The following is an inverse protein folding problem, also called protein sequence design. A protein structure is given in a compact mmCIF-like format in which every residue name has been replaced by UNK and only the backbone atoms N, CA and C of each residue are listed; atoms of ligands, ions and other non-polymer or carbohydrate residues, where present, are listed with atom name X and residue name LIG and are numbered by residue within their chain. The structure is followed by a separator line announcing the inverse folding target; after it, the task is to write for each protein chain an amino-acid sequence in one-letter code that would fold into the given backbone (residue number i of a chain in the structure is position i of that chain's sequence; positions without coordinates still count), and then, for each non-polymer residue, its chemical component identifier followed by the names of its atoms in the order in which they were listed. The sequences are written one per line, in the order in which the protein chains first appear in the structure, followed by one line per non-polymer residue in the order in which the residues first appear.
data_IF_463412902800
#
_entry.id   IF_463412902800
#
_cell.length_a   1.000
_cell.length_b   1.000
_cell.length_c   1.000
_cell.angle_alpha   90.00
_cell.angle_beta   90.00
_cell.angle_gamma   90.00
#
_symmetry.space_group_name_H-M   'P 1'
#
loop_
_entity.id
_entity.type
_entity.pdbx_description
1 polymer ?
#
# COMPACT_ATOMS: atom_id res chain seq x y z
N UNK A 1 13.84 16.91 -2.94
CA UNK A 1 14.32 17.34 -4.19
C UNK A 1 15.21 18.38 -4.05
N UNK A 2 16.48 18.37 -3.73
CA UNK A 2 17.70 19.45 -4.22
C UNK A 2 17.98 19.39 -5.69
N UNK A 3 17.21 20.42 -6.60
CA UNK A 3 17.62 20.78 -7.80
C UNK A 3 19.36 21.50 -7.64
N UNK A 4 19.89 20.72 -8.39
CA UNK A 4 21.68 21.36 -8.82
C UNK A 4 21.40 22.28 -10.17
N UNK A 5 22.95 23.12 -10.31
CA UNK A 5 23.42 23.55 -11.42
C UNK A 5 24.67 22.90 -11.37
N UNK A 6 24.77 21.60 -12.84
CA UNK A 6 25.96 20.60 -13.14
C UNK A 6 26.63 21.60 -14.44
N UNK A 7 27.90 21.95 -14.31
CA UNK A 7 28.61 22.81 -15.60
C UNK A 7 27.52 23.48 -15.94
N UNK A 8 27.07 24.51 -15.54
CA UNK A 8 26.01 25.38 -16.11
C UNK A 8 24.96 25.00 -16.30
N UNK A 9 24.81 23.70 -16.27
CA UNK A 9 22.73 23.87 -16.89
C UNK A 9 22.33 23.01 -15.39
N UNK A 10 20.98 23.47 -15.84
CA UNK A 10 20.17 23.01 -14.42
C UNK A 10 19.14 21.64 -14.97
N UNK A 11 18.99 21.21 -16.08
CA UNK A 11 18.59 20.42 -17.04
C UNK A 11 18.96 19.35 -17.66
N UNK A 12 19.20 18.13 -17.92
CA UNK A 12 19.57 17.19 -18.55
C UNK A 12 19.25 17.33 -19.69
N UNK A 13 19.92 16.30 -20.81
CA UNK A 13 19.16 16.13 -22.17
C UNK A 13 18.15 15.67 -22.67
N UNK A 14 17.19 14.53 -21.92
CA UNK A 14 16.20 14.63 -21.51
C UNK A 14 14.90 15.63 -21.06
N UNK A 15 15.42 16.37 -20.62
CA UNK A 15 14.60 17.46 -20.29
C UNK A 15 14.56 17.46 -18.47
N UNK A 16 14.65 16.75 -18.06
CA UNK A 16 14.48 16.30 -16.54
C UNK A 16 15.63 16.90 -15.34
N UNK A 17 15.19 17.73 -14.10
CA UNK A 17 15.91 18.32 -13.69
C UNK A 17 17.08 17.66 -12.50
N UNK A 18 18.67 18.47 -13.24
CA UNK A 18 19.70 17.70 -12.83
C UNK A 18 19.42 18.18 -10.81
N UNK A 19 19.79 16.95 -10.07
CA UNK A 19 19.67 16.61 -9.08
C UNK A 19 20.72 16.13 -8.08
N UNK A 20 20.82 16.10 -6.89
CA UNK A 20 21.82 15.75 -5.61
C UNK A 20 21.76 14.78 -5.02
N UNK A 21 22.39 13.60 -4.69
CA UNK A 21 22.37 12.65 -4.02
C UNK A 21 20.82 12.32 -3.12
N UNK A 22 20.95 13.28 -2.14
CA UNK A 22 19.55 13.49 -1.78
C UNK A 22 18.22 13.43 -2.17
N UNK A 23 18.03 13.48 -3.74
CA UNK A 23 17.12 13.38 -4.41
C UNK A 23 17.03 12.37 -5.18
N UNK A 24 18.02 11.33 -5.13
CA UNK A 24 18.00 9.85 -5.45
C UNK A 24 17.51 8.73 -4.10
N UNK A 25 17.13 7.42 -4.61
CA UNK A 25 17.24 6.29 -3.59
C UNK A 25 17.80 5.59 -4.19
N UNK A 26 18.42 4.26 -3.65
CA UNK A 26 19.06 3.17 -3.65
C UNK A 26 18.10 2.17 -3.52
N UNK A 27 17.53 1.68 -4.52
CA UNK A 27 16.71 0.45 -4.69
C UNK A 27 17.20 -0.71 -4.93
N UNK A 28 15.89 -1.53 -4.40
CA UNK A 28 16.60 -3.06 -5.42
C UNK A 28 15.39 -3.30 -6.72
N UNK A 29 16.03 -3.32 -7.47
CA UNK A 29 15.18 -3.86 -8.30
C UNK A 29 14.48 -5.44 -8.47
N UNK A 30 13.17 -5.54 -8.65
CA UNK A 30 12.39 -6.49 -8.11
C UNK A 30 12.93 -7.77 -9.09
N UNK A 31 12.87 -8.96 -8.21
CA UNK A 31 13.57 -9.95 -8.68
C UNK A 31 14.95 -10.25 -9.13
N UNK A 32 15.37 -9.45 -8.28
CA UNK A 32 17.26 -9.56 -8.82
C UNK A 32 17.69 -8.83 -7.23
N UNK A 33 19.42 -9.33 -7.04
CA UNK A 33 19.80 -8.94 -6.27
C UNK A 33 20.44 -7.30 -6.55
N UNK A 34 20.20 -6.77 -7.54
CA UNK A 34 20.75 -5.24 -8.18
C UNK A 34 20.01 -4.25 -7.45
N UNK A 35 20.82 -2.92 -6.85
CA UNK A 35 20.65 -1.98 -6.95
C UNK A 35 20.95 -0.87 -7.47
N UNK A 36 20.22 0.05 -7.63
CA UNK A 36 20.14 1.10 -8.78
C UNK A 36 19.72 2.59 -7.77
N UNK A 37 20.68 3.06 -7.74
CA UNK A 37 20.47 4.77 -7.28
C UNK A 37 20.00 5.78 -8.42
N UNK A 38 17.93 5.94 -8.34
CA UNK A 38 16.84 6.46 -9.15
C UNK A 38 16.65 7.69 -8.53
N UNK A 39 16.82 9.18 -9.88
CA UNK A 39 15.99 10.00 -9.42
C UNK A 39 14.57 9.75 -8.56
N UNK A 40 14.39 10.16 -7.33
CA UNK A 40 12.55 9.89 -6.92
C UNK A 40 11.49 10.20 -7.85
N UNK A 41 10.47 9.93 -7.22
CA UNK A 41 9.38 10.65 -7.99
C UNK A 41 9.09 9.12 -9.31
N UNK A 42 8.49 10.21 -10.81
CA UNK A 42 7.92 9.11 -11.42
C UNK A 42 8.83 8.26 -12.36
N UNK A 43 10.28 8.73 -12.37
CA UNK A 43 11.36 8.38 -12.80
C UNK A 43 11.83 6.66 -11.77
N UNK A 44 11.64 7.25 -10.48
CA UNK A 44 11.79 5.80 -9.72
C UNK A 44 11.17 4.48 -9.81
N UNK A 45 9.50 4.86 -10.29
CA UNK A 45 8.20 4.00 -10.51
C UNK A 45 8.53 3.07 -11.83
N UNK A 46 9.12 4.50 -13.08
CA UNK A 46 9.11 3.82 -14.28
C UNK A 46 10.59 3.04 -14.54
N UNK A 47 11.78 3.13 -13.94
CA UNK A 47 12.94 2.85 -14.39
C UNK A 47 13.46 1.65 -13.28
N UNK A 48 12.44 2.01 -12.23
CA UNK A 48 12.50 0.16 -11.34
C UNK A 48 12.16 -0.90 -12.07
N UNK A 49 10.44 -0.52 -12.49
CA UNK A 49 9.75 -1.40 -13.19
C UNK A 49 10.30 -1.73 -14.61
N UNK A 50 11.45 -1.26 -15.60
CA UNK A 50 11.88 -1.19 -16.62
C UNK A 50 13.12 -2.19 -16.52
N UNK A 51 13.84 -1.66 -15.31
CA UNK A 51 15.22 -3.20 -15.02
C UNK A 51 14.51 -4.07 -14.68
N UNK A 52 13.46 -4.54 -13.95
CA UNK A 52 12.96 -5.71 -13.34
C UNK A 52 12.26 -6.84 -14.68
N UNK A 53 11.61 -5.65 -15.66
CA UNK A 53 11.46 -6.35 -17.04
C UNK A 53 13.06 -6.58 -17.98
N UNK A 54 14.01 -5.86 -17.99
CA UNK A 54 14.78 -5.70 -18.35
C UNK A 54 15.53 -7.58 -18.11
N UNK A 55 15.94 -7.36 -16.46
CA UNK A 55 16.27 -8.45 -16.04
C UNK A 55 15.39 -10.02 -16.22
N UNK A 56 13.97 -9.32 -16.08
CA UNK A 56 13.15 -10.97 -16.60
C UNK A 56 13.18 -11.52 -18.11
N UNK A 57 13.16 -10.59 -18.74
CA UNK A 57 12.91 -11.20 -20.36
C UNK A 57 14.03 -10.78 -21.21
N UNK A 58 15.27 -10.16 -21.31
CA UNK A 58 16.21 -9.48 -21.57
C UNK A 58 17.26 -10.81 -21.12
N UNK A 59 17.66 -10.20 -20.29
CA UNK A 59 18.78 -11.05 -19.71
C UNK A 59 19.18 -10.37 -18.09
N UNK A 60 19.47 -11.35 -17.16
CA UNK A 60 19.86 -11.07 -15.98
C UNK A 60 20.56 -9.84 -15.76
N UNK A 61 20.27 -9.41 -14.95
CA UNK A 61 20.83 -7.76 -14.79
C UNK A 61 21.98 -8.60 -13.16
N UNK A 62 23.49 -7.67 -13.13
CA UNK A 62 24.37 -7.58 -12.45
C UNK A 62 24.96 -6.42 -11.71
N UNK A 63 25.02 -6.08 -10.70
CA UNK A 63 25.04 -5.06 -9.99
C UNK A 63 26.58 -4.79 -9.88
N UNK A 64 27.70 -5.69 -10.18
CA UNK A 64 28.64 -5.09 -10.13
C UNK A 64 29.01 -4.26 -11.83
N UNK A 65 28.36 -4.24 -12.40
CA UNK A 65 28.03 -3.73 -14.06
C UNK A 65 26.73 -3.13 -14.01
N UNK A 66 26.17 -2.14 -13.36
CA UNK A 66 24.76 -1.66 -13.56
C UNK A 66 24.68 0.00 -12.69
N UNK A 67 24.53 0.91 -12.88
CA UNK A 67 24.40 1.87 -12.10
C UNK A 67 23.37 2.61 -12.86
N UNK A 68 22.84 3.67 -12.17
CA UNK A 68 22.13 5.05 -12.47
C UNK A 68 22.84 6.61 -12.07
N UNK A 69 22.28 6.90 -11.02
CA UNK A 69 22.91 8.32 -10.81
C UNK A 69 24.49 8.62 -10.90
N UNK A 70 25.06 9.97 -11.12
CA UNK A 70 26.65 10.22 -11.00
C UNK A 70 26.41 11.53 -10.47
N UNK A 71 27.59 11.48 -9.55
CA UNK A 71 27.90 12.95 -9.07
C UNK A 71 28.33 13.82 -10.49
N UNK A 72 29.02 13.70 -11.13
CA UNK A 72 30.06 13.92 -11.94
C UNK A 72 29.92 12.60 -13.17
N UNK A 73 29.76 14.08 -14.37
CA UNK A 73 30.09 12.77 -15.70
C UNK A 73 31.06 13.57 -16.63
N UNK A 74 31.44 13.20 -17.93
CA UNK A 74 32.14 13.31 -18.94
C UNK A 74 31.55 14.10 -19.70
N UNK A 75 29.80 13.99 -20.40
CA UNK A 75 28.96 14.76 -20.62
C UNK A 75 28.44 15.45 -19.91
N UNK A 76 28.55 16.72 -20.14
CA UNK A 76 27.95 18.02 -19.41
C UNK A 76 26.10 17.90 -19.31
N UNK A 77 25.57 17.16 -19.89
CA UNK A 77 24.09 17.30 -19.89
C UNK A 77 23.46 15.97 -19.92
N UNK A 78 24.36 15.06 -19.44
CA UNK A 78 24.27 13.66 -19.15
C UNK A 78 22.92 13.03 -18.12
N UNK A 79 22.02 12.28 -18.60
CA UNK A 79 21.26 12.19 -17.83
C UNK A 79 21.20 11.13 -16.47
N UNK A 80 22.82 10.76 -16.25
CA UNK A 80 23.28 10.06 -15.45
C UNK A 80 22.87 11.79 -14.14
N UNK A 81 23.38 12.56 -14.37
CA UNK A 81 23.43 13.88 -13.32
C UNK A 81 21.95 14.46 -12.97
N UNK A 82 21.02 13.87 -13.77
CA UNK A 82 19.76 13.68 -13.14
C UNK A 82 19.11 12.76 -12.20
N UNK A 83 19.74 11.34 -12.50
CA UNK A 83 19.20 10.21 -12.02
C UNK A 83 18.58 9.95 -12.80
N UNK A 84 17.78 10.11 -13.78
CA UNK A 84 17.20 9.26 -15.19
C UNK A 84 17.92 8.76 -16.06
N UNK A 85 19.12 8.04 -16.29
CA UNK A 85 19.53 7.05 -16.99
C UNK A 85 19.96 6.04 -16.23
N UNK A 86 20.25 4.96 -16.60
CA UNK A 86 20.72 3.56 -16.48
C UNK A 86 21.43 2.85 -17.69
N UNK A 87 22.68 2.43 -16.84
CA UNK A 87 23.35 1.59 -17.69
C UNK A 87 23.21 0.03 -17.42
N UNK A 88 23.06 -0.61 -17.83
CA UNK A 88 22.85 -2.06 -17.53
C UNK A 88 23.67 -2.80 -18.51
N UNK A 89 24.31 -3.83 -17.60
CA UNK A 89 25.13 -5.05 -17.73
C UNK A 89 26.44 -4.57 -18.35
N UNK A 90 27.01 -3.21 -18.23
CA UNK A 90 27.93 -2.55 -19.17
C UNK A 90 28.86 -3.24 -20.12
N UNK A 91 29.50 -4.63 -19.16
CA UNK A 91 31.10 -5.03 -19.69
C UNK A 91 30.34 -6.02 -20.56
N UNK A 92 29.61 -6.33 -21.13
CA UNK A 92 28.55 -7.40 -22.43
C UNK A 92 27.94 -6.24 -23.29
N UNK A 93 28.20 -4.92 -23.18
CA UNK A 93 27.43 -4.16 -23.99
C UNK A 93 28.71 -2.38 -24.65
N UNK A 94 29.64 -2.55 -25.05
CA UNK A 94 30.87 -1.92 -25.18
C UNK A 94 29.99 -0.44 -25.79
N UNK A 95 30.55 0.72 -25.33
CA UNK A 95 30.21 1.67 -25.60
C UNK A 95 30.37 2.25 -27.59
N UNK A 96 29.63 2.99 -27.91
CA UNK A 96 29.85 3.43 -29.08
C UNK A 96 29.76 2.25 -30.45
N UNK A 97 29.42 0.93 -29.65
CA UNK A 97 29.50 -0.19 -30.88
C UNK A 97 27.13 -0.38 -30.54
N UNK A 98 26.76 -0.63 -31.87
CA UNK A 98 25.51 -0.59 -32.02
C UNK A 98 25.02 -2.30 -32.11
N UNK A 99 24.01 -2.51 -31.05
CA UNK A 99 23.18 -3.77 -31.00
C UNK A 99 24.45 -4.51 -30.13
N UNK A 100 25.31 -3.86 -29.35
CA UNK A 100 26.55 -4.50 -28.71
C UNK A 100 25.93 -5.42 -27.73
N UNK A 101 26.26 -6.71 -27.89
CA UNK A 101 25.58 -8.04 -26.63
C UNK A 101 24.13 -8.65 -27.11
N UNK A 102 23.93 -8.01 -28.15
CA UNK A 102 22.54 -8.33 -28.09
C UNK A 102 22.32 -9.23 -29.42
N UNK A 103 21.21 -10.39 -29.50
CA UNK A 103 21.42 -11.29 -30.56
C UNK A 103 20.05 -10.69 -31.05
N UNK A 104 19.20 -11.31 -32.09
CA UNK A 104 18.38 -10.47 -32.46
C UNK A 104 16.92 -11.27 -32.11
N UNK A 105 17.07 -12.19 -31.15
CA UNK A 105 15.94 -12.74 -30.26
C UNK A 105 15.87 -11.49 -29.01
N UNK A 106 17.24 -11.22 -28.49
CA UNK A 106 17.29 -10.46 -27.46
C UNK A 106 16.66 -8.82 -27.97
N UNK A 107 17.24 -8.54 -29.00
CA UNK A 107 16.77 -7.21 -30.25
C UNK A 107 15.34 -6.83 -30.06
N UNK A 108 14.79 -7.94 -30.51
CA UNK A 108 13.33 -7.75 -30.55
C UNK A 108 12.44 -7.98 -29.16
N UNK A 109 12.76 -8.71 -28.13
CA UNK A 109 12.61 -8.00 -26.83
C UNK A 109 12.49 -7.10 -26.15
N UNK A 110 13.97 -6.37 -26.66
CA UNK A 110 14.24 -5.42 -25.73
C UNK A 110 13.02 -3.98 -27.16
N UNK A 111 12.61 -3.98 -28.31
CA UNK A 111 11.75 -3.23 -29.20
C UNK A 111 10.22 -3.27 -28.44
N UNK A 112 9.78 -5.27 -27.81
CA UNK A 112 8.14 -5.45 -27.68
C UNK A 112 8.55 -4.24 -26.36
N UNK A 113 9.69 -4.58 -25.36
CA UNK A 113 9.25 -3.88 -24.08
C UNK A 113 9.59 -2.37 -24.60
N UNK A 114 10.04 -1.80 -24.91
CA UNK A 114 10.46 -0.18 -25.82
C UNK A 114 8.70 0.72 -25.86
N UNK A 115 8.09 -0.56 -26.81
CA UNK A 115 6.87 -0.39 -27.10
C UNK A 115 6.07 -0.25 -26.23
N UNK A 116 5.83 -0.99 -24.94
CA UNK A 116 5.22 -1.38 -23.95
C UNK A 116 5.04 -0.36 -22.85
N UNK A 117 6.55 0.41 -22.99
CA UNK A 117 6.81 1.43 -22.29
C UNK A 117 6.30 2.77 -22.96
N UNK A 118 5.84 2.61 -24.28
CA UNK A 118 4.73 3.89 -24.62
C UNK A 118 5.57 5.15 -24.41
N UNK A 119 7.31 5.34 -25.10
CA UNK A 119 7.71 6.48 -24.96
C UNK A 119 8.43 6.58 -23.74
N UNK A 120 7.97 6.35 -22.45
CA UNK A 120 8.34 6.85 -21.50
C UNK A 120 10.15 6.47 -20.84
N UNK A 121 10.18 5.57 -21.81
CA UNK A 121 11.66 4.98 -21.79
C UNK A 121 12.24 4.66 -22.78
N UNK A 122 13.59 5.35 -23.35
CA UNK A 122 14.41 5.48 -24.66
C UNK A 122 15.56 4.84 -24.46
N UNK A 123 15.96 3.88 -25.29
CA UNK A 123 17.45 3.26 -25.51
C UNK A 123 18.30 3.97 -26.59
N UNK A 124 19.74 4.16 -25.28
CA UNK A 124 21.23 4.75 -26.39
C UNK A 124 20.86 4.48 -27.49
N UNK A 125 20.84 2.89 -27.62
CA UNK A 125 21.01 2.01 -28.96
C UNK A 125 20.56 2.89 -30.19
N UNK A 126 19.56 3.94 -29.74
CA UNK A 126 18.67 4.83 -31.40
C UNK A 126 18.99 5.98 -31.26
N UNK A 127 19.74 6.31 -30.79
CA UNK A 127 20.64 7.46 -30.95
C UNK A 127 21.70 7.64 -31.91
N UNK A 128 21.65 8.70 -33.17
CA UNK A 128 22.69 8.43 -33.97
C UNK A 128 23.86 8.65 -34.00
N UNK A 129 24.46 8.70 -32.76
CA UNK A 129 25.51 8.84 -32.45
C UNK A 129 26.02 9.88 -30.96
N UNK A 130 26.82 8.97 -30.32
CA UNK A 130 26.78 7.81 -30.06
C UNK A 130 25.65 6.89 -30.18
N UNK A 131 26.12 5.60 -30.72
CA UNK A 131 25.29 4.42 -30.26
C UNK A 131 25.37 3.88 -28.78
N UNK A 132 24.99 3.85 -27.99
CA UNK A 132 24.73 3.27 -26.49
C UNK A 132 24.35 1.94 -26.38
N UNK A 133 24.52 0.80 -26.44
CA UNK A 133 23.54 -0.43 -26.28
C UNK A 133 23.30 -0.99 -24.48
N UNK A 134 24.23 -0.63 -23.72
CA UNK A 134 23.72 -0.21 -22.28
C UNK A 134 22.88 0.74 -22.11
N UNK A 135 22.58 1.82 -22.37
CA UNK A 135 22.33 3.05 -21.91
C UNK A 135 20.68 3.05 -22.14
N UNK A 136 20.07 3.16 -21.33
CA UNK A 136 18.37 3.49 -21.14
C UNK A 136 18.25 4.66 -19.99
N UNK A 137 17.21 5.50 -20.07
CA UNK A 137 17.01 6.58 -20.08
C UNK A 137 15.26 6.71 -19.54
N UNK A 138 14.83 7.96 -18.68
CA UNK A 138 13.30 8.34 -19.27
C UNK A 138 13.70 9.36 -20.53
N UNK A 139 12.35 8.88 -20.87
CA UNK A 139 12.62 9.01 -22.48
C UNK A 139 12.30 10.88 -22.49
N UNK A 140 11.92 11.55 -23.63
CA UNK A 140 12.30 12.54 -23.63
C UNK A 140 11.44 13.79 -23.19
N UNK A 141 10.54 14.79 -23.08
CA UNK A 141 9.51 15.11 -22.64
C UNK A 141 8.23 14.51 -21.68
N UNK A 142 8.86 13.40 -20.69
CA UNK A 142 8.35 13.05 -20.17
C UNK A 142 8.36 13.48 -18.62
N UNK A 143 9.12 14.98 -18.33
CA UNK A 143 9.23 15.61 -17.00
C UNK A 143 7.81 16.42 -17.00
N UNK A 144 6.84 16.31 -15.66
CA UNK A 144 6.00 17.18 -15.60
C UNK A 144 4.62 17.01 -16.63
N UNK A 145 5.25 15.56 -17.57
CA UNK A 145 4.21 15.31 -18.19
C UNK A 145 2.80 14.28 -18.13
N UNK A 146 1.42 14.80 -17.97
CA UNK A 146 0.79 14.18 -17.43
C UNK A 146 0.58 12.48 -18.22
N UNK A 147 1.34 12.19 -19.68
CA UNK A 147 1.14 11.00 -19.93
C UNK A 147 1.65 10.08 -18.87
N UNK A 148 2.76 10.64 -18.81
CA UNK A 148 3.96 9.93 -17.77
C UNK A 148 3.14 9.42 -16.44
N UNK A 149 2.26 10.30 -15.95
CA UNK A 149 1.55 9.82 -14.50
C UNK A 149 0.24 8.70 -14.91
N UNK A 150 -0.17 9.10 -16.46
CA UNK A 150 -1.08 8.15 -16.74
C UNK A 150 -0.36 6.50 -17.14
N UNK A 151 0.81 6.60 -17.54
CA UNK A 151 1.44 5.34 -17.81
C UNK A 151 1.84 4.82 -16.54
N UNK A 152 2.15 5.55 -15.47
CA UNK A 152 2.14 4.83 -14.27
C UNK A 152 0.96 4.16 -13.47
N UNK A 153 -0.12 4.82 -13.87
CA UNK A 153 -1.30 4.15 -13.20
C UNK A 153 -1.67 3.14 -14.02
N UNK A 154 -1.29 3.44 -15.35
CA UNK A 154 -1.66 2.12 -16.34
C UNK A 154 -1.20 0.83 -16.56
N UNK A 155 0.51 0.71 -16.19
CA UNK A 155 1.16 -0.37 -16.23
C UNK A 155 2.35 -0.38 -15.71
N UNK A 156 2.33 0.55 -14.27
CA UNK A 156 3.19 -0.03 -13.09
C UNK A 156 2.58 -0.25 -11.96
N UNK A 157 3.04 -1.62 -11.26
CA UNK A 157 2.47 -1.95 -9.90
C UNK A 157 3.30 -1.74 -9.03
N UNK A 158 2.36 -1.41 -7.81
CA UNK A 158 3.01 -0.75 -6.49
C UNK A 158 3.77 -1.69 -5.73
N UNK A 159 4.11 -2.65 -5.91
CA UNK A 159 5.13 -3.92 -5.72
C UNK A 159 6.70 -3.35 -7.12
N UNK A 160 6.14 -2.49 -7.80
CA UNK A 160 7.79 -2.14 -8.55
C UNK A 160 7.70 -2.53 -9.61
N UNK A 161 7.10 -3.59 -10.02
CA UNK A 161 7.10 -4.38 -11.18
C UNK A 161 6.00 -3.45 -12.19
N UNK A 162 6.20 -3.70 -13.71
CA UNK A 162 5.08 -3.24 -14.90
C UNK A 162 4.16 -4.48 -15.10
N UNK A 163 3.02 -4.09 -15.28
CA UNK A 163 2.10 -5.23 -16.45
C UNK A 163 2.68 -5.99 -17.36
N UNK A 164 3.74 -6.01 -17.85
CA UNK A 164 4.33 -6.31 -19.02
C UNK A 164 4.40 -7.83 -18.72
N UNK A 165 3.76 -9.02 -19.30
CA UNK A 165 3.76 -9.99 -19.79
C UNK A 165 3.38 -10.94 -18.17
N UNK A 166 3.07 -9.93 -17.30
CA UNK A 166 2.66 -10.36 -15.62
C UNK A 166 1.19 -10.03 -15.24
N UNK A 167 0.46 -8.64 -16.18
CA UNK A 167 -0.96 -8.62 -15.79
C UNK A 167 -0.88 -8.20 -14.18
N UNK A 168 -2.36 -7.82 -13.59
CA UNK A 168 -2.54 -7.20 -12.47
C UNK A 168 -1.46 -8.00 -11.25
N UNK A 169 -1.31 -6.88 -10.11
CA UNK A 169 -0.81 -7.15 -8.86
C UNK A 169 -1.31 -8.39 -8.94
N UNK A 170 -1.37 -9.98 -7.92
CA UNK A 170 -1.67 -10.60 -7.00
C UNK A 170 -2.76 -9.90 -6.14
N UNK A 171 -4.18 -10.16 -5.81
CA UNK A 171 -4.81 -9.70 -5.09
C UNK A 171 -4.08 -9.99 -3.52
N UNK A 172 -3.67 -8.81 -2.18
CA UNK A 172 -3.45 -8.70 -1.25
C UNK A 172 -3.27 -10.27 -0.48
N UNK A 173 -4.90 -10.91 -0.76
CA UNK A 173 -4.94 -12.09 0.19
C UNK A 173 -4.35 -12.94 -0.18
N UNK A 174 -3.68 -13.03 -1.57
CA UNK A 174 -3.22 -13.75 -2.24
C UNK A 174 -1.78 -14.05 -1.63
N UNK A 175 -1.26 -12.90 -1.58
CA UNK A 175 0.14 -12.21 -1.48
C UNK A 175 0.51 -12.85 0.12
N UNK A 176 -0.47 -12.21 1.20
CA UNK A 176 -0.43 -12.63 2.47
C UNK A 176 -0.47 -14.12 2.52
N UNK A 177 -1.67 -15.30 1.71
CA UNK A 177 -1.35 -16.58 1.53
C UNK A 177 0.03 -16.89 1.51
N UNK A 178 0.25 -17.36 0.36
CA UNK A 178 2.12 -16.72 -0.13
C UNK A 178 3.19 -16.61 1.00
N UNK A 179 2.74 -15.46 1.32
CA UNK A 179 4.02 -15.28 2.55
C UNK A 179 3.67 -15.83 3.84
N UNK A 180 2.18 -16.40 4.54
CA UNK A 180 2.47 -17.25 5.54
C UNK A 180 2.22 -18.56 5.40
N UNK A 181 1.70 -18.91 4.43
CA UNK A 181 1.58 -20.36 4.08
C UNK A 181 -0.31 -20.47 4.64
N UNK A 182 -0.62 -19.69 4.88
CA UNK A 182 -2.20 -19.94 5.35
C UNK A 182 -3.28 -20.35 3.95
N UNK A 183 -4.21 -20.39 3.59
CA UNK A 183 -5.35 -20.57 3.09
C UNK A 183 -5.82 -19.08 2.53
N UNK A 184 -6.08 -18.95 0.95
CA UNK A 184 -6.24 -17.67 0.45
C UNK A 184 -7.68 -17.41 1.47
N UNK A 185 -8.63 -18.43 2.25
CA UNK A 185 -9.78 -17.73 2.95
C UNK A 185 -9.58 -17.70 4.05
N UNK A 186 -8.42 -17.85 4.78
CA UNK A 186 -8.27 -17.32 6.06
C UNK A 186 -6.98 -16.07 5.83
N UNK A 187 -6.39 -16.02 4.73
CA UNK A 187 -5.63 -14.65 4.40
C UNK A 187 -6.42 -13.83 4.45
N UNK A 188 -7.43 -14.00 3.43
CA UNK A 188 -8.74 -12.87 3.38
C UNK A 188 -9.40 -12.28 4.69
N UNK A 189 -9.55 -13.09 5.55
CA UNK A 189 -10.47 -13.01 7.12
C UNK A 189 -9.25 -12.21 7.62
N UNK A 190 -8.19 -12.59 7.99
CA UNK A 190 -6.98 -11.67 8.53
C UNK A 190 -6.48 -10.15 7.58
N UNK A 191 -6.96 -10.19 6.61
CA UNK A 191 -6.14 -9.26 5.84
C UNK A 191 -6.16 -7.87 6.11
N UNK A 192 -7.28 -7.15 6.93
CA UNK A 192 -7.75 -6.05 7.40
C UNK A 192 -6.76 -5.97 8.30
N UNK A 193 -6.42 -7.00 9.46
CA UNK A 193 -5.97 -6.14 10.74
C UNK A 193 -4.43 -6.64 10.56
N UNK A 194 -3.72 -7.42 9.38
CA UNK A 194 -2.37 -7.65 9.07
C UNK A 194 -2.15 -6.08 8.86
N UNK A 195 -3.15 -5.86 7.39
CA UNK A 195 -2.70 -4.20 7.19
C UNK A 195 -2.48 -3.17 8.09
N UNK A 196 -3.61 -3.33 8.92
CA UNK A 196 -3.43 -1.94 10.07
C UNK A 196 -2.17 -2.55 11.06
N UNK A 197 -2.10 -3.65 11.71
CA UNK A 197 -0.62 -3.43 12.14
C UNK A 197 0.27 -3.37 11.17
N UNK A 198 0.50 -3.59 10.33
CA UNK A 198 1.94 -3.12 9.08
C UNK A 198 2.04 -1.66 9.35
N UNK A 199 1.05 -0.96 9.22
CA UNK A 199 0.63 0.45 8.97
C UNK A 199 1.31 0.95 9.99
N UNK A 200 0.67 0.28 11.40
CA UNK A 200 0.81 1.05 12.58
C UNK A 200 2.43 0.84 13.21
N UNK A 201 3.20 -0.44 12.54
CA UNK A 201 4.72 -0.75 12.77
C UNK A 201 5.14 0.22 12.16
N UNK A 202 5.03 0.99 10.72
CA UNK A 202 5.56 1.48 10.18
C UNK A 202 6.59 0.60 9.72
N UNK A 203 6.03 -0.46 9.14
CA UNK A 203 6.57 -1.76 7.66
C UNK A 203 6.24 -1.02 6.56
N UNK A 204 7.66 -0.34 6.14
CA UNK A 204 6.98 0.14 4.95
C UNK A 204 8.20 -0.41 3.51
N UNK A 205 8.78 -1.45 4.21
CA UNK A 205 9.34 -2.08 3.20
C UNK A 205 8.94 -3.67 3.26
N UNK A 206 9.97 -4.55 2.45
CA UNK A 206 10.04 -5.64 2.32
C UNK A 206 10.40 -6.39 2.90
N UNK A 207 11.79 -5.79 3.58
CA UNK A 207 12.01 -6.90 5.23
C UNK A 207 11.70 -6.39 5.94
N UNK A 208 10.82 -5.30 6.68
CA UNK A 208 10.05 -5.06 7.31
C UNK A 208 8.70 -5.88 7.75
N UNK A 209 7.65 -5.92 6.18
CA UNK A 209 6.70 -6.79 6.05
C UNK A 209 7.24 -8.01 6.14
N UNK A 210 8.63 -8.69 6.12
CA UNK A 210 8.54 -10.08 5.77
C UNK A 210 8.67 -10.35 7.56
N UNK A 211 9.78 -9.58 7.88
CA UNK A 211 10.06 -10.13 9.91
C UNK A 211 8.72 -9.99 10.82
N UNK A 212 7.94 -9.13 10.55
CA UNK A 212 6.69 -9.04 11.25
C UNK A 212 6.01 -10.09 10.38
N UNK A 213 5.42 -10.34 9.53
CA UNK A 213 4.69 -11.55 9.40
C UNK A 213 5.05 -12.80 9.54
N UNK A 214 6.65 -13.15 9.79
CA UNK A 214 7.36 -14.37 10.62
C UNK A 214 6.88 -14.41 11.71
N UNK A 215 7.41 -13.08 12.53
CA UNK A 215 7.61 -13.29 14.37
C UNK A 215 6.08 -13.23 14.86
N UNK A 216 4.95 -12.45 14.12
CA UNK A 216 3.93 -12.49 14.78
C UNK A 216 3.33 -14.12 14.33
N UNK A 217 2.99 -14.31 13.22
CA UNK A 217 2.67 -15.71 13.08
C UNK A 217 3.13 -16.75 13.75
N UNK A 218 4.43 -16.46 14.38
CA UNK A 218 5.54 -17.88 15.19
C UNK A 218 4.10 -17.42 16.57
N UNK A 219 4.09 -16.28 16.77
CA UNK A 219 3.52 -16.14 18.22
C UNK A 219 1.96 -16.14 18.33
N UNK A 220 1.59 -16.01 17.10
CA UNK A 220 -0.28 -16.66 17.33
C UNK A 220 -0.54 -17.58 16.33
N UNK A 221 0.53 -19.14 16.67
CA UNK A 221 0.06 -20.02 16.09
C UNK A 221 -0.43 -19.99 14.57
N UNK A 222 0.14 -19.25 13.66
CA UNK A 222 0.23 -19.06 12.67
C UNK A 222 -0.92 -18.08 12.36
N UNK A 223 -1.53 -17.11 13.18
CA UNK A 223 -2.49 -16.06 12.90
C UNK A 223 -3.62 -16.75 13.44
N UNK A 224 -4.00 -18.25 14.10
CA UNK A 224 -5.29 -18.97 14.36
C UNK A 224 -5.48 -18.02 16.00
N UNK A 225 -4.43 -17.71 16.76
CA UNK A 225 -4.99 -17.51 18.23
C UNK A 225 -4.66 -15.64 18.34
N UNK A 226 -5.92 -15.24 18.79
CA UNK A 226 -5.76 -13.67 19.27
C UNK A 226 -5.75 -13.89 20.61
N UNK A 227 -5.65 -15.05 21.42
CA UNK A 227 -5.94 -15.33 23.10
C UNK A 227 -5.15 -16.18 22.90
N UNK A 228 -4.49 -16.56 24.35
CA UNK A 228 -3.78 -17.55 24.90
C UNK A 228 -4.83 -18.85 25.05
N UNK A 229 -4.38 -19.96 24.87
CA UNK A 229 -5.30 -21.02 24.65
C UNK A 229 -5.32 -21.75 26.13
N UNK A 230 -4.79 -21.56 27.29
CA UNK A 230 -5.24 -21.98 28.47
C UNK A 230 -5.71 -20.91 29.38
N UNK A 231 -6.53 -21.12 30.12
CA UNK A 231 -7.54 -20.69 30.82
C UNK A 231 -7.42 -21.24 32.23
N UNK A 232 -7.29 -20.10 33.28
CA UNK A 232 -7.97 -20.85 34.67
C UNK A 232 -9.04 -19.41 35.46
N UNK A 233 -8.51 -19.30 36.88
CA UNK A 233 -9.69 -18.68 37.62
C UNK A 233 -9.31 -16.82 37.89
N UNK A 234 -10.61 -15.94 37.03
CA UNK A 234 -10.44 -15.48 36.66
C UNK A 234 -10.06 -13.82 37.82
N UNK A 235 -10.10 -14.98 38.78
CA UNK A 235 -9.66 -13.76 40.08
C UNK A 235 -8.44 -13.13 40.26
N UNK A 236 -7.72 -14.55 39.39
CA UNK A 236 -5.90 -14.26 39.42
C UNK A 236 -5.48 -12.71 38.53
N UNK A 237 -4.86 -12.20 38.33
CA UNK A 237 -3.89 -11.03 37.64
C UNK A 237 -3.72 -11.67 36.67
N UNK A 238 -3.10 -12.93 36.47
CA UNK A 238 -2.03 -13.51 35.19
C UNK A 238 -3.57 -14.18 34.53
N UNK A 239 -4.88 -14.70 34.76
CA UNK A 239 -5.33 -14.82 33.73
C UNK A 239 -6.82 -14.41 33.53
N UNK A 240 -7.20 -12.77 34.29
CA UNK A 240 -7.36 -11.62 34.09
C UNK A 240 -7.12 -11.38 33.02
N UNK A 241 -5.28 -10.75 33.20
CA UNK A 241 -4.74 -10.26 31.67
C UNK A 241 -4.04 -11.43 31.39
N UNK A 242 -3.95 -12.25 30.43
CA UNK A 242 -3.44 -13.34 29.70
C UNK A 242 -3.01 -12.88 28.31
N UNK A 243 -2.30 -13.62 27.54
CA UNK A 243 -1.92 -13.19 26.46
C UNK A 243 -3.05 -13.03 25.98
N UNK A 244 -3.08 -12.00 24.82
CA UNK A 244 -4.29 -11.39 23.97
C UNK A 244 -3.55 -10.72 22.80
N UNK A 245 -4.09 -10.47 21.42
CA UNK A 245 -3.48 -10.16 20.14
C UNK A 245 -2.48 -10.98 19.40
N UNK A 246 -1.98 -10.91 18.75
CA UNK A 246 -0.96 -11.90 18.06
C UNK A 246 0.48 -11.63 18.53
N UNK A 247 0.82 -10.62 19.56
CA UNK A 247 1.83 -10.77 19.99
C UNK A 247 1.76 -11.32 21.55
N UNK A 248 0.38 -12.08 21.92
CA UNK A 248 0.23 -12.23 23.49
C UNK A 248 0.48 -11.38 24.26
N UNK A 249 -0.05 -9.68 24.02
CA UNK A 249 0.41 -9.17 24.73
C UNK A 249 -0.38 -9.74 26.36
N UNK A 250 0.55 -9.14 27.75
CA UNK A 250 0.13 -10.20 28.96
C UNK A 250 0.41 -9.20 29.90
N UNK A 251 -0.36 -9.06 31.03
CA UNK A 251 -0.19 -8.33 32.59
C UNK A 251 -0.50 -7.12 31.92
N UNK A 252 -1.25 -6.92 33.28
CA UNK A 252 -1.86 -5.53 33.27
C UNK A 252 -1.51 -3.93 32.89
N UNK A 253 0.24 -3.84 32.98
CA UNK A 253 1.00 -3.17 32.70
C UNK A 253 0.85 -2.61 30.92
N UNK A 254 0.89 -4.16 30.31
CA UNK A 254 0.99 -4.16 28.78
C UNK A 254 -0.59 -3.74 28.39
N UNK A 255 -1.38 -4.21 29.31
CA UNK A 255 -3.15 -3.63 28.82
C UNK A 255 -3.24 -2.49 28.90
N UNK A 256 -2.64 -1.89 30.00
CA UNK A 256 -2.88 -0.22 30.65
C UNK A 256 -1.83 0.47 29.21
N UNK A 257 -0.57 0.26 29.09
CA UNK A 257 -0.01 0.48 28.14
C UNK A 257 -0.63 0.50 26.51
N UNK A 258 -0.98 -0.44 26.10
CA UNK A 258 -1.92 -0.09 25.29
C UNK A 258 -3.21 0.43 24.67
N UNK A 259 -3.72 0.33 25.83
CA UNK A 259 -5.00 1.13 26.14
C UNK A 259 -4.57 2.70 26.09
N UNK A 260 -3.95 3.37 26.92
CA UNK A 260 -3.08 4.40 26.34
C UNK A 260 -2.62 4.71 24.82
N UNK A 261 -2.35 4.07 24.41
CA UNK A 261 -1.95 4.14 23.09
C UNK A 261 -2.99 4.03 22.13
N UNK A 262 -3.69 3.74 22.37
CA UNK A 262 -4.98 3.28 21.35
C UNK A 262 -5.74 4.80 21.19
N UNK A 263 -5.91 4.88 22.73
CA UNK A 263 -6.71 6.35 23.64
C UNK A 263 -6.39 7.67 22.84
N UNK A 264 -4.73 7.69 22.67
CA UNK A 264 -4.21 8.64 21.98
C UNK A 264 -3.92 8.72 20.63
N UNK A 265 -4.64 7.74 20.08
CA UNK A 265 -4.95 7.67 18.56
C UNK A 265 -6.76 7.63 18.12
N UNK A 266 -7.75 7.42 19.53
CA UNK A 266 -8.56 7.90 19.15
C UNK A 266 -9.31 6.39 18.91
N UNK A 267 -8.90 5.43 19.38
CA UNK A 267 -8.80 4.21 18.91
C UNK A 267 -10.50 3.34 19.69
N UNK A 268 -10.39 4.06 20.88
CA UNK A 268 -10.92 3.88 22.16
C UNK A 268 -11.39 5.19 23.07
N UNK A 269 -12.45 4.53 23.90
CA UNK A 269 -13.01 6.20 24.52
C UNK A 269 -11.99 6.36 25.71
N UNK A 270 -11.68 5.30 26.48
CA UNK A 270 -10.86 5.43 27.78
C UNK A 270 -9.29 5.30 27.70
N UNK A 271 -8.43 5.64 28.64
CA UNK A 271 -7.08 5.37 28.79
C UNK A 271 -6.76 4.15 29.24
N UNK A 272 -7.94 3.64 30.13
CA UNK A 272 -8.04 1.97 30.23
C UNK A 272 -8.80 1.26 30.17
N UNK A 273 -8.86 1.67 28.96
CA UNK A 273 -10.27 0.69 28.32
C UNK A 273 -9.67 -1.38 28.33
N UNK A 274 -8.89 -1.46 27.95
CA UNK A 274 -8.55 -2.81 27.98
C UNK A 274 -7.77 -3.24 29.62
N UNK A 275 -7.77 -2.08 30.47
CA UNK A 275 -7.62 -2.73 31.60
C UNK A 275 -8.97 -2.91 32.44
N UNK A 276 -10.15 -2.46 31.72
CA UNK A 276 -11.16 -2.64 32.68
C UNK A 276 -11.99 -3.59 31.49
N UNK A 277 -11.63 -3.83 30.54
CA UNK A 277 -12.39 -4.83 29.53
C UNK A 277 -11.64 -5.61 29.09
N UNK A 278 -10.27 -6.42 30.07
CA UNK A 278 -9.29 -6.89 29.28
C UNK A 278 -9.78 -8.75 27.94
N UNK A 279 -10.88 -8.86 28.02
CA UNK A 279 -11.16 -9.96 27.22
C UNK A 279 -11.33 -8.95 25.59
N UNK A 280 -12.06 -7.75 25.32
CA UNK A 280 -11.92 -7.37 24.09
C UNK A 280 -10.65 -7.06 23.29
N UNK A 281 -9.72 -7.46 24.13
CA UNK A 281 -8.29 -7.19 24.00
C UNK A 281 -7.95 -8.64 22.74
N UNK A 282 -8.98 -9.37 22.73
CA UNK A 282 -9.09 -10.60 22.12
C UNK A 282 -9.78 -10.59 20.82
N UNK A 283 -10.27 -9.41 19.71
CA UNK A 283 -10.62 -8.93 19.04
C UNK A 283 -10.21 -9.08 17.86
N UNK A 284 -10.21 -9.41 16.70
CA UNK A 284 -9.60 -9.81 15.69
C UNK A 284 -9.05 -8.30 15.24
N UNK A 285 -9.70 -7.11 15.39
CA UNK A 285 -9.35 -5.81 14.95
C UNK A 285 -8.30 -5.19 15.91
N UNK A 286 -7.86 -5.86 17.04
CA UNK A 286 -6.57 -5.70 17.95
C UNK A 286 -5.67 -6.44 17.79
N UNK A 287 -5.55 -7.48 16.81
CA UNK A 287 -4.34 -8.18 16.97
C UNK A 287 -3.61 -7.58 16.10
N UNK A 288 -3.27 -7.37 15.60
CA UNK A 288 -2.55 -6.62 14.50
C UNK A 288 -1.95 -5.35 15.34
N UNK A 289 -3.28 -4.37 16.07
CA UNK A 289 -2.66 -3.26 16.27
C UNK A 289 -2.05 -3.22 17.45
N UNK A 290 -1.78 -4.58 18.09
CA UNK A 290 -1.59 -4.90 20.09
C UNK A 290 0.11 -5.17 19.55
N UNK A 291 0.25 -6.21 18.21
CA UNK A 291 1.50 -6.51 17.40
C UNK A 291 2.22 -5.35 17.62
N UNK A 292 1.82 -3.92 16.82
CA UNK A 292 2.75 -2.69 16.42
C UNK A 292 2.69 -2.06 17.43
N UNK A 293 2.11 -2.26 18.73
CA UNK A 293 2.61 -1.36 19.61
C UNK A 293 3.58 -1.82 20.44
N UNK A 294 3.52 -3.41 20.73
CA UNK A 294 4.82 -3.91 21.43
C UNK A 294 5.87 -3.72 20.35
N UNK A 295 5.82 -3.72 18.55
CA UNK A 295 6.95 -3.20 18.09
C UNK A 295 7.59 -2.27 17.73
N UNK A 296 6.62 -0.94 18.17
CA UNK A 296 6.80 0.13 17.89
C UNK A 296 7.07 0.80 19.70
N UNK A 297 6.61 0.70 20.29
CA UNK A 297 6.59 1.66 21.42
C UNK A 297 6.92 0.83 22.79
N UNK A 298 6.55 -1.17 22.67
CA UNK A 298 7.78 -1.66 23.69
C UNK A 298 9.33 -2.13 23.30
N UNK A 299 9.42 -2.08 21.73
CA UNK A 299 10.74 -2.33 21.55
C UNK A 299 11.06 -1.47 20.11
N UNK A 300 10.85 -0.27 20.51
CA UNK A 300 11.40 0.80 18.79
C UNK A 300 12.50 0.44 18.09
N UNK A 301 13.54 -0.40 18.50
CA UNK A 301 14.37 -0.69 17.84
C UNK A 301 14.21 -1.79 16.72
N UNK A 302 13.07 -2.41 16.58
CA UNK A 302 13.07 -3.92 15.50
C UNK A 302 12.74 -3.22 14.39
N UNK A 303 12.34 -2.12 13.95
CA UNK A 303 12.18 -1.58 12.21
C UNK A 303 13.95 -1.86 11.68
N UNK A 304 14.53 -1.32 12.53
CA UNK A 304 16.15 -0.80 12.59
C UNK A 304 17.06 -2.14 12.41
N UNK A 305 16.69 -3.14 13.22
CA UNK A 305 16.77 -4.77 13.29
C UNK A 305 16.30 -5.64 12.06
N UNK A 306 15.13 -5.03 11.25
CA UNK A 306 14.54 -6.20 10.34
C UNK A 306 14.79 -5.52 9.33
N UNK A 307 15.34 -3.96 8.89
CA UNK A 307 16.14 -3.58 7.57
C UNK A 307 17.35 -4.20 7.47
N UNK A 308 18.26 -4.41 8.49
CA UNK A 308 19.25 -5.12 8.50
C UNK A 308 19.19 -7.04 8.64
N UNK A 309 17.92 -7.16 8.60
CA UNK A 309 17.65 -8.67 8.28
C UNK A 309 18.04 -9.66 9.32
N UNK A 310 18.42 -8.81 10.46
CA UNK A 310 18.51 -9.47 11.99
C UNK A 310 17.09 -10.48 13.10
N UNK A 311 17.48 -11.42 12.29
CA UNK A 311 16.45 -12.07 12.61
C UNK A 311 16.72 -12.65 14.31
N UNK A 312 17.59 -13.34 14.07
CA UNK A 312 18.35 -13.76 15.46
C UNK A 312 17.78 -12.48 16.16
N UNK A 313 18.43 -11.25 16.31
CA UNK A 313 18.00 -10.51 17.51
C UNK A 313 16.47 -9.83 17.39
N UNK A 314 15.80 -9.52 16.45
CA UNK A 314 14.59 -9.60 16.77
C UNK A 314 13.63 -10.73 17.10
N UNK A 315 14.22 -12.02 17.05
CA UNK A 315 13.26 -13.37 18.08
C UNK A 315 13.89 -12.54 19.28
N UNK A 316 14.67 -12.73 20.42
CA UNK A 316 15.43 -11.89 20.95
C UNK A 316 14.64 -10.93 21.70
N UNK A 317 14.33 -10.04 21.11
CA UNK A 317 13.41 -8.75 21.71
C UNK A 317 11.91 -9.24 21.53
N UNK A 318 11.49 -9.85 21.00
CA UNK A 318 9.70 -10.29 21.16
C UNK A 318 9.98 -11.67 21.95
N UNK A 319 10.73 -12.72 22.09
CA UNK A 319 10.56 -13.58 23.02
C UNK A 319 11.45 -13.90 24.20
N UNK A 320 12.24 -13.05 24.41
CA UNK A 320 12.74 -13.03 25.41
C UNK A 320 14.50 -14.17 24.98
N UNK A 321 14.19 -14.72 23.87
CA UNK A 321 15.15 -15.90 24.03
C UNK A 321 15.39 -15.89 22.44
N UNK A 322 15.60 -17.48 22.18
CA UNK A 322 16.04 -18.10 20.63
C UNK A 322 14.86 -19.10 20.57
N UNK A 323 13.70 -19.23 21.41
CA UNK A 323 12.77 -20.41 21.45
C UNK A 323 12.17 -19.77 20.18
N UNK A 324 11.50 -20.60 19.38
CA UNK A 324 10.96 -21.02 18.31
C UNK A 324 11.39 -20.78 16.83
N UNK A 325 12.25 -19.83 17.24
CA UNK A 325 13.62 -19.68 16.01
C UNK A 325 13.60 -20.61 14.62
N UNK A 326 14.03 -22.09 14.98
CA UNK A 326 14.15 -22.97 14.13
C UNK A 326 13.05 -24.02 13.76
N UNK A 327 12.56 -24.48 13.11
CA UNK A 327 11.43 -25.51 13.06
C UNK A 327 12.10 -26.64 13.99
N UNK A 328 10.44 -26.90 14.24
CA UNK A 328 10.08 -28.01 15.68
C UNK A 328 9.02 -29.12 15.85
N UNK A 329 9.00 -29.82 16.08
CA UNK A 329 8.18 -30.63 15.90
C UNK A 329 6.65 -30.63 15.15
N UNK A 330 7.30 -30.46 13.51
CA UNK A 330 7.06 -30.50 12.12
C UNK A 330 5.99 -29.18 12.25
N UNK A 331 6.45 -28.24 12.82
CA UNK A 331 5.83 -26.88 12.69
C UNK A 331 6.91 -25.67 12.16
N UNK A 332 6.61 -25.20 11.61
CA UNK A 332 7.63 -23.73 11.15
C UNK A 332 8.07 -22.46 12.04
N UNK A 333 9.83 -22.65 12.39
CA UNK A 333 9.84 -21.65 12.80
C UNK A 333 10.01 -20.25 12.15
N UNK A 334 10.46 -19.90 12.88
CA UNK A 334 10.48 -18.29 12.76
C UNK A 334 11.31 -17.76 11.35
N UNK A 335 12.67 -18.97 11.14
CA UNK A 335 13.28 -18.91 9.84
C UNK A 335 12.87 -18.97 9.10
N UNK A 336 11.52 -20.78 8.68
CA UNK A 336 11.22 -20.78 7.86
C UNK A 336 9.77 -20.23 7.45
N UNK A 337 9.22 -19.36 8.12
CA UNK A 337 8.25 -18.41 8.11
C UNK A 337 9.12 -17.03 7.58
N UNK A 338 9.62 -16.65 7.81
CA UNK A 338 10.57 -15.14 7.07
C UNK A 338 11.29 -15.81 5.99
N UNK A 339 12.10 -16.91 6.17
CA UNK A 339 12.45 -17.41 4.28
C UNK A 339 11.48 -16.98 3.18
N UNK A 340 10.10 -17.76 3.91
CA UNK A 340 8.73 -17.84 2.76
C UNK A 340 7.91 -16.65 2.73
N UNK A 341 8.40 -15.87 3.82
CA UNK A 341 7.51 -14.27 3.31
C UNK A 341 9.07 -13.54 2.29
N UNK A 342 10.30 -13.63 2.55
CA UNK A 342 10.92 -12.80 2.21
C UNK A 342 11.01 -13.59 0.47
N UNK A 343 10.94 -14.90 0.14
CA UNK A 343 10.34 -15.45 -0.80
C UNK A 343 9.63 -14.44 -2.02
N UNK A 344 8.49 -13.90 -1.29
CA UNK A 344 7.43 -13.72 -2.19
C UNK A 344 7.85 -12.14 -2.85
N UNK A 345 8.92 -11.33 -1.96
CA UNK A 345 9.92 -10.20 -2.33
C UNK A 345 8.82 -8.61 -2.76
N UNK A 346 8.80 -8.41 -3.18
CA UNK A 346 7.93 -7.13 -3.73
C UNK A 346 6.99 -7.42 -3.86
N UNK A 347 5.93 -8.13 -4.11
CA UNK A 347 4.90 -8.40 -3.90
C UNK A 347 4.09 -8.37 -2.54
N UNK A 348 5.23 -8.51 -1.32
CA UNK A 348 4.33 -7.86 -0.17
C UNK A 348 3.87 -6.33 0.02
N UNK A 349 4.67 -6.33 -0.50
CA UNK A 349 4.51 -4.15 -0.83
C UNK A 349 2.89 -4.36 -1.00
N UNK A 350 2.09 -4.96 -2.01
CA UNK A 350 0.82 -5.09 -1.50
C UNK A 350 -0.11 -4.75 -0.38
N UNK A 351 0.77 -4.93 0.43
CA UNK A 351 -0.07 -5.84 2.15
C UNK A 351 0.01 -4.25 2.59
N UNK A 352 0.69 -3.14 2.21
CA UNK A 352 0.85 -1.78 3.10
C UNK A 352 0.39 -0.93 1.77
N UNK A 353 0.27 -0.87 0.38
CA UNK A 353 -0.53 -0.61 -0.61
C UNK A 353 -1.25 -1.50 -1.46
N UNK A 354 -2.14 -2.03 -0.68
CA UNK A 354 -3.23 -2.67 -1.42
C UNK A 354 -3.63 -1.92 -2.68
N UNK A 355 -3.48 -0.86 -2.87
CA UNK A 355 -4.17 0.02 -3.97
C UNK A 355 -2.95 0.99 -4.01
N UNK A 356 -2.60 0.79 -5.77
CA UNK A 356 -1.33 1.48 -5.84
C UNK A 356 -1.86 2.51 -5.91
N UNK A 357 -1.91 3.92 -5.25
CA UNK A 357 -2.18 5.04 -5.26
C UNK A 357 -4.06 4.89 -5.88
N UNK A 358 -4.86 3.96 -5.62
CA UNK A 358 -6.21 4.47 -5.80
C UNK A 358 -6.72 4.50 -4.46
N UNK A 359 -6.40 5.54 -3.84
CA UNK A 359 -6.94 6.25 -3.20
C UNK A 359 -8.45 6.82 -4.04
N UNK A 360 -9.72 6.49 -3.85
CA UNK A 360 -10.91 6.68 -4.44
C UNK A 360 -10.98 8.13 -5.01
N UNK A 361 -10.11 9.15 -4.79
CA UNK A 361 -10.07 10.40 -4.85
C UNK A 361 -9.39 10.71 -6.47
N UNK A 362 -7.94 9.64 -6.27
CA UNK A 362 -7.34 9.68 -7.70
C UNK A 362 -8.41 8.91 -8.83
N UNK A 363 -9.08 8.30 -9.10
CA UNK A 363 -10.31 7.74 -9.73
C UNK A 363 -11.04 9.54 -10.54
N UNK A 364 -10.81 10.60 -9.55
CA UNK A 364 -11.34 11.50 -9.53
C UNK A 364 -10.72 12.58 -10.20
N UNK A 365 -10.85 13.36 -11.05
CA UNK A 365 -10.37 14.29 -12.24
C UNK A 365 -10.32 15.29 -10.87
N UNK A 366 -9.58 16.45 -10.90
CA UNK A 366 -9.54 17.55 -10.49
C UNK A 366 -10.74 18.38 -10.27
N UNK A 367 -11.65 18.34 -11.11
CA UNK A 367 -13.18 18.74 -10.87
C UNK A 367 -14.10 17.88 -10.41
N UNK A 368 -13.78 16.94 -10.60
CA UNK A 368 -14.75 15.74 -9.89
C UNK A 368 -14.28 15.33 -8.43
N UNK A 369 -13.19 16.00 -8.06
CA UNK A 369 -13.03 15.82 -7.03
C UNK A 369 -13.26 17.01 -6.03
N UNK A 370 -13.68 18.40 -6.62
CA UNK A 370 -13.73 19.49 -5.87
C UNK A 370 -15.46 19.00 -6.33
N UNK A 371 -16.16 18.77 -6.71
CA UNK A 371 -17.43 18.64 -6.96
C UNK A 371 -17.70 17.28 -5.69
N UNK A 372 -16.86 16.57 -5.30
CA UNK A 372 -17.02 15.28 -4.30
C UNK A 372 -17.13 16.65 -3.11
N UNK A 373 -16.25 17.35 -2.55
CA UNK A 373 -15.53 17.95 -1.73
C UNK A 373 -16.68 19.14 -1.69
N UNK A 374 -17.42 19.87 -2.37
CA UNK A 374 -18.49 20.10 -2.32
C UNK A 374 -19.99 19.76 -2.07
N UNK A 375 -20.42 18.58 -2.88
CA UNK A 375 -21.40 17.98 -2.05
C UNK A 375 -21.24 17.25 -0.84
N UNK A 376 -19.96 17.00 -0.37
CA UNK A 376 -19.66 16.92 0.76
C UNK A 376 -19.65 17.69 2.20
N UNK A 377 -19.78 18.73 1.51
CA UNK A 377 -19.70 20.56 2.42
C UNK A 377 -21.06 20.37 2.59
N UNK A 378 -21.93 20.78 1.28
CA UNK A 378 -23.06 20.47 1.06
C UNK A 378 -24.09 19.77 2.00
N UNK A 379 -23.50 18.79 2.01
CA UNK A 379 -24.16 17.28 2.99
C UNK A 379 -23.93 17.68 4.46
N UNK A 380 -22.34 18.28 4.83
CA UNK A 380 -22.27 18.57 6.10
C UNK A 380 -23.19 19.65 6.68
N UNK A 381 -23.26 20.63 5.65
CA UNK A 381 -24.18 22.12 5.68
C UNK A 381 -25.49 21.57 6.09
N UNK A 382 -26.11 20.92 5.25
CA UNK A 382 -27.54 20.22 5.84
C UNK A 382 -27.72 19.57 6.70
N UNK A 383 -26.75 18.87 7.21
CA UNK A 383 -26.49 18.04 8.40
C UNK A 383 -26.21 18.47 10.11
N UNK A 384 -25.77 20.11 10.15
CA UNK A 384 -25.38 20.96 10.70
C UNK A 384 -24.32 20.42 11.58
N UNK A 385 -23.87 21.38 12.21
CA UNK A 385 -22.34 20.50 13.15
C UNK A 385 -22.43 19.90 14.13
N UNK A 386 -23.59 19.70 14.73
CA UNK A 386 -24.07 19.12 15.90
C UNK A 386 -25.11 17.43 15.59
N UNK A 387 -24.20 16.53 15.16
CA UNK A 387 -24.58 15.68 14.98
C UNK A 387 -26.04 14.70 15.72
N UNK A 388 -26.53 15.02 16.94
CA UNK A 388 -26.87 14.50 17.89
C UNK A 388 -27.60 15.78 18.66
N UNK A 389 -28.40 16.29 18.27
CA UNK A 389 -29.41 17.09 19.05
C UNK A 389 -31.01 17.23 18.35
N UNK A 390 -31.52 18.22 19.23
CA UNK A 390 -32.86 17.94 18.79
C UNK A 390 -33.54 18.26 17.81
N UNK A 391 -32.78 19.37 16.48
CA UNK A 391 -33.22 19.83 15.48
C UNK A 391 -32.78 18.54 14.28
N UNK A 392 -32.49 17.55 14.67
CA UNK A 392 -32.82 16.36 13.71
C UNK A 392 -33.51 15.06 13.89
N UNK A 393 -35.15 16.07 13.60
CA UNK A 393 -36.36 15.56 13.94
C UNK A 393 -36.79 15.92 12.37
N UNK A 394 -37.16 14.57 11.73
CA UNK A 394 -37.90 14.04 10.08
C UNK A 394 -39.52 14.38 10.40
N UNK A 395 -40.19 14.75 11.68
CA UNK A 395 -41.44 14.84 12.38
C UNK A 395 -41.57 13.27 12.87
N UNK A 396 -43.06 13.32 13.49
CA UNK A 396 -43.63 11.96 14.13
C UNK A 396 -44.06 11.04 13.46
N UNK A 397 -44.00 9.73 13.41
CA UNK A 397 -44.93 8.74 13.05
C UNK A 397 -46.37 8.84 13.71
N UNK A 398 -47.51 7.88 13.18
CA UNK A 398 -48.80 8.42 13.72
C UNK A 398 -48.77 7.86 14.88
N UNK A 399 -47.98 7.05 15.62
CA UNK A 399 -48.10 6.93 17.09
C UNK A 399 -47.55 8.01 18.02
N UNK A 400 -47.26 9.19 17.59
CA UNK A 400 -46.55 10.45 18.11
C UNK A 400 -44.55 10.15 18.13
N UNK A 401 -44.67 9.41 17.62
CA UNK A 401 -42.91 8.98 18.39
C UNK A 401 -42.43 9.71 17.05
N UNK A 402 -40.92 10.54 17.68
CA UNK A 402 -39.86 10.94 16.91
C UNK A 402 -39.37 9.92 15.81
N UNK A 403 -39.70 10.61 14.68
CA UNK A 403 -38.42 9.96 13.34
C UNK A 403 -37.49 10.55 13.59
N UNK A 404 -36.33 9.75 13.14
CA UNK A 404 -35.03 10.60 13.30
C UNK A 404 -34.33 9.43 11.94
N UNK A 405 -33.27 10.43 11.50
CA UNK A 405 -32.15 9.86 9.97
C UNK A 405 -32.02 8.33 10.19
N UNK A 406 -31.61 7.84 10.98
CA UNK A 406 -31.41 6.24 11.50
C UNK A 406 -32.49 5.22 11.65
N UNK A 407 -33.57 5.59 11.81
CA UNK A 407 -34.83 5.14 11.34
C UNK A 407 -35.03 5.18 10.07
N UNK A 408 -34.96 6.26 8.98
CA UNK A 408 -35.51 6.22 8.01
C UNK A 408 -34.26 4.87 7.20
N UNK A 409 -32.76 5.28 7.65
CA UNK A 409 -31.74 4.20 7.14
C UNK A 409 -31.86 2.87 7.37
N UNK A 410 -32.59 2.69 8.56
CA UNK A 410 -33.46 1.97 8.93
C UNK A 410 -34.30 0.41 8.26
N UNK A 411 -35.07 1.60 7.65
CA UNK A 411 -36.22 1.74 6.58
C UNK A 411 -35.75 0.78 5.43
N UNK A 412 -35.01 1.47 4.93
CA UNK A 412 -33.95 1.69 3.76
C UNK A 412 -33.27 0.37 3.78
N UNK A 413 -32.79 -0.34 4.67
CA UNK A 413 -32.19 -1.59 5.15
C UNK A 413 -32.95 -2.45 5.28
N UNK A 414 -34.08 -2.45 5.78
CA UNK A 414 -35.14 -3.18 5.65
C UNK A 414 -35.85 -3.43 4.01
N UNK A 415 -35.56 -2.90 3.42
CA UNK A 415 -36.63 -2.56 2.10
C UNK A 415 -35.04 -3.66 1.00
N UNK A 416 -33.99 -3.52 1.48
CA UNK A 416 -33.01 -4.13 0.62
C UNK A 416 -32.88 -5.24 0.74
N UNK A 417 -33.35 -5.50 2.39
CA UNK A 417 -33.09 -6.88 3.37
C UNK A 417 -34.48 -8.41 3.02
N UNK A 418 -35.51 -7.48 2.25
CA UNK A 418 -36.58 -8.65 1.97
C UNK A 418 -36.52 -8.50 0.05
N UNK A 419 -36.04 -9.61 0.04
CA UNK A 419 -35.78 -9.86 -1.82
C UNK A 419 -37.29 -10.23 -2.39
N UNK A 420 -37.25 -10.48 -3.56
CA UNK A 420 -38.09 -10.23 -5.02
C UNK A 420 -39.57 -11.17 -4.81
N UNK A 421 -40.51 -10.69 -4.66
CA UNK A 421 -41.63 -12.04 -5.20
C UNK A 421 -43.08 -10.91 -4.40
N UNK A 422 -42.97 -9.69 -4.32
CA UNK A 422 -44.34 -9.03 -4.13
C UNK A 422 -45.02 -8.40 -5.22
N UNK A 423 -45.82 -8.61 -5.96
CA UNK A 423 -46.72 -7.61 -7.25
C UNK A 423 -46.94 -6.18 -7.03
N UNK A 424 -46.86 -5.63 -7.99
CA UNK A 424 -47.31 -4.27 -7.95
C UNK A 424 -48.75 -3.76 -7.69
N UNK A 425 -49.35 -4.81 -7.91
CA UNK A 425 -50.82 -4.04 -7.39
C UNK A 425 -51.34 -3.70 -6.00
N UNK A 426 -50.05 -3.89 -4.48
CA UNK A 426 -50.21 -3.29 -3.53
C UNK A 426 -49.19 -2.23 -3.32
N UNK A 427 -48.51 -1.48 -4.24
CA UNK A 427 -48.07 -0.08 -4.05
C UNK A 427 -49.23 1.12 -4.44
N UNK A 428 -49.97 0.95 -3.75
CA UNK A 428 -50.97 2.15 -4.01
C UNK A 428 -50.81 3.60 -3.42
N UNK A 429 -50.49 4.19 -4.27
CA UNK A 429 -50.60 5.74 -4.83
C UNK A 429 -49.98 6.91 -3.94
N UNK A 430 -49.53 6.60 -2.17
CA UNK A 430 -48.70 7.38 -1.46
C UNK A 430 -47.38 7.35 -1.95
N UNK A 431 -46.55 6.60 -1.91
CA UNK A 431 -45.10 6.65 -2.81
C UNK A 431 -44.80 7.04 -3.98
N UNK A 432 -45.93 6.23 -4.70
CA UNK A 432 -46.01 7.56 -6.19
C UNK A 432 -45.95 8.75 -6.16
N UNK A 433 -47.01 9.21 -5.36
CA UNK A 433 -47.13 10.78 -5.31
C UNK A 433 -46.20 11.59 -4.61
N UNK A 434 -45.07 11.11 -3.65
CA UNK A 434 -44.17 11.76 -2.98
C UNK A 434 -42.99 11.62 -3.91
N UNK A 435 -42.74 10.24 -4.92
CA UNK A 435 -41.29 10.76 -5.41
C UNK A 435 -41.64 10.99 -6.52
N UNK A 436 -42.94 11.38 -7.23
CA UNK A 436 -43.30 12.44 -7.72
C UNK A 436 -42.75 13.77 -7.67
N UNK A 437 -43.17 14.09 -6.27
CA UNK A 437 -42.92 15.32 -5.93
C UNK A 437 -41.20 15.43 -5.42
N UNK A 438 -41.38 15.17 -5.05
CA UNK A 438 -39.45 15.01 -5.15
C UNK A 438 -38.85 15.18 -6.52
N UNK A 439 -39.04 14.63 -7.33
CA UNK A 439 -38.33 14.70 -8.28
C UNK A 439 -38.95 16.07 -9.79
N UNK A 440 -39.99 16.46 -9.43
CA UNK A 440 -40.68 18.06 -9.52
C UNK A 440 -40.11 18.87 -8.81
N UNK A 441 -39.31 18.44 -7.80
CA UNK A 441 -38.88 19.79 -6.81
C UNK A 441 -37.42 19.76 -7.56
N UNK A 442 -36.89 18.50 -7.89
CA UNK A 442 -35.43 18.61 -8.40
C UNK A 442 -35.46 19.06 -9.97
N UNK A 443 -36.60 18.86 -10.83
CA UNK A 443 -36.45 19.69 -11.94
C UNK A 443 -36.50 20.92 -12.10
N UNK A 444 -37.27 21.27 -11.00
CA UNK A 444 -37.58 23.05 -10.81
C UNK A 444 -36.42 23.60 -10.49
N UNK A 445 -35.30 23.13 -9.30
CA UNK A 445 -34.50 23.47 -9.08
C UNK A 445 -33.02 23.75 -10.09
N UNK A 446 -32.95 22.35 -10.62
CA UNK A 446 -32.12 22.00 -11.99
C UNK A 446 -32.64 23.02 -12.97
N UNK A 447 -33.87 23.65 -13.20
CA UNK A 447 -34.36 24.78 -14.28
C UNK A 447 -33.91 26.10 -14.04
N UNK A 448 -34.11 26.02 -12.59
CA UNK A 448 -33.61 27.65 -12.44
C UNK A 448 -32.33 27.48 -11.65
N UNK A 449 -31.29 26.70 -11.70
CA UNK A 449 -29.71 26.64 -12.01
C UNK A 449 -29.27 27.21 -13.18
N UNK A 450 -29.89 26.09 -14.29
CA UNK A 450 -29.78 26.64 -15.93
C UNK A 450 -30.03 28.45 -15.88
N UNK A 451 -30.99 28.79 -15.46
CA UNK A 451 -31.91 29.94 -15.98
C UNK A 451 -30.67 31.35 -15.23
N UNK A 452 -29.85 30.75 -14.05
CA UNK A 452 -29.04 31.46 -13.33
C UNK A 452 -27.07 31.49 -13.93
N UNK A 453 -26.44 30.58 -14.91
CA UNK A 453 -25.69 30.58 -15.48
C UNK A 453 -25.75 31.21 -16.95
#
# INVERSE_FOLDING_TARGET
MGFRTVYGNTISENGWPMVDEGSCTWVNIPGTDVTLEIQNGQSLQIMRAFAADFHAYIEPLRDADSACWTLTNDVDTSNHLSGTAMDLNWDSHPFQVADAGFDAAKLARVRALLDFYEGTIYWGNDWTSPKDAMHFQMGYGTYGNPATADFIRRKIRADGYSTYQRGAAPAAASVLAQATGLSASRAAVILPAVQDGLAAADCTNVNRIAMWLAQIGHESDNFNATEEYANGDMTQERWIYKGRTWIQLTWKSNYAGFSQWCYDRGLVATPTYFVDNPTALADLKWAGLGAAWYWTVARPDINALADARDLVTVTLRINGGTNGLEDSNGKPGRRTRYNRALAVGDALLTLINPEGDDDFMSELTAAEQRELLDNTRWLREQLGPNIWGPASSFGKDEDGKELTLRDGLAALKRSVEMGPGVSAEQLTEAARAEVAALAKSLLADLANFEAAS
#
